data_IF_686070771889
#
_entry.id   IF_686070771889
#
_cell.length_a   1.000
_cell.length_b   1.000
_cell.length_c   1.000
_cell.angle_alpha   90.00
_cell.angle_beta   90.00
_cell.angle_gamma   90.00
#
_symmetry.space_group_name_H-M   'P 1'
#
loop_
_entity.id
_entity.type
_entity.pdbx_description
1 polymer ?
#
# COMPACT_ATOMS: atom_id res chain seq x y z
N UNK A 1 -25.56 -38.15 17.14
CA UNK A 1 -25.01 -36.86 17.11
C UNK A 1 -24.84 -36.06 17.89
N UNK A 2 -23.03 -35.56 17.99
CA UNK A 2 -22.23 -35.02 18.99
C UNK A 2 -22.61 -34.00 18.36
N UNK A 3 -22.57 -33.09 19.78
CA UNK A 3 -22.80 -31.35 19.52
C UNK A 3 -21.78 -30.92 19.94
N UNK A 4 -21.76 -29.21 19.99
CA UNK A 4 -20.49 -28.53 20.55
C UNK A 4 -21.43 -27.09 20.75
N UNK A 5 -21.10 -26.50 21.98
CA UNK A 5 -21.27 -24.85 22.09
C UNK A 5 -20.40 -23.89 21.51
N UNK A 6 -21.32 -22.98 21.07
CA UNK A 6 -20.29 -22.25 20.09
C UNK A 6 -19.99 -20.86 21.25
N UNK A 7 -18.45 -21.13 21.58
CA UNK A 7 -17.73 -20.33 22.14
C UNK A 7 -17.98 -18.69 22.22
N UNK A 8 -18.81 -18.29 20.94
CA UNK A 8 -18.76 -16.85 21.24
C UNK A 8 -20.74 -15.91 21.49
N UNK A 9 -21.05 -17.03 21.23
CA UNK A 9 -22.72 -16.60 21.41
C UNK A 9 -23.51 -17.78 22.18
N UNK A 10 -22.58 -18.83 22.62
CA UNK A 10 -23.75 -20.10 23.81
C UNK A 10 -24.04 -21.10 22.76
N UNK A 11 -24.78 -20.81 21.50
CA UNK A 11 -25.88 -21.51 20.69
C UNK A 11 -25.10 -23.20 20.42
N UNK A 12 -25.90 -24.10 20.09
CA UNK A 12 -25.66 -25.85 20.43
C UNK A 12 -25.66 -25.81 18.88
N UNK A 13 -24.43 -26.19 18.07
CA UNK A 13 -24.56 -26.71 16.89
C UNK A 13 -23.42 -27.72 16.96
N UNK A 14 -24.30 -28.65 16.06
CA UNK A 14 -23.46 -29.98 15.49
C UNK A 14 -21.75 -29.78 15.88
N UNK A 15 -21.17 -30.87 16.19
CA UNK A 15 -19.59 -30.62 15.94
C UNK A 15 -19.01 -31.42 14.77
N UNK A 16 -18.09 -30.02 14.23
CA UNK A 16 -17.87 -30.59 12.82
C UNK A 16 -18.32 -29.27 12.26
N UNK A 17 -19.13 -28.60 12.11
CA UNK A 17 -20.02 -27.34 12.08
C UNK A 17 -19.26 -25.61 12.88
N UNK A 18 -19.41 -24.57 11.90
CA UNK A 18 -19.11 -23.39 12.36
C UNK A 18 -20.37 -22.60 12.65
N UNK A 19 -20.48 -21.45 13.90
CA UNK A 19 -21.81 -21.09 13.99
C UNK A 19 -21.48 -19.68 13.19
N UNK A 20 -22.78 -19.35 12.41
CA UNK A 20 -23.37 -18.55 11.71
C UNK A 20 -22.77 -16.91 12.23
N UNK A 21 -22.76 -17.02 13.86
CA UNK A 21 -22.48 -15.64 14.68
C UNK A 21 -20.60 -15.90 14.09
N UNK A 22 -19.96 -16.68 13.67
CA UNK A 22 -18.44 -16.30 13.87
C UNK A 22 -18.24 -16.18 12.25
N UNK A 23 -19.03 -15.73 11.64
CA UNK A 23 -18.62 -15.81 9.82
C UNK A 23 -18.70 -14.38 10.09
N UNK A 24 -17.75 -13.67 9.24
CA UNK A 24 -17.39 -12.11 9.33
C UNK A 24 -17.76 -12.23 7.80
N UNK A 25 -18.59 -11.31 8.39
CA UNK A 25 -19.02 -10.36 7.07
C UNK A 25 -17.78 -9.22 6.43
N UNK A 26 -17.88 -9.86 4.98
CA UNK A 26 -16.58 -8.51 4.17
C UNK A 26 -17.36 -7.56 3.74
N UNK A 27 -17.01 -6.88 4.00
CA UNK A 27 -17.56 -5.45 3.32
C UNK A 27 -16.72 -4.86 2.50
N UNK A 28 -17.53 -5.20 1.79
CA UNK A 28 -17.10 -4.71 -0.10
C UNK A 28 -16.28 -3.43 0.62
N UNK A 29 -15.30 -3.23 -0.14
CA UNK A 29 -14.05 -1.92 -0.64
C UNK A 29 -14.95 -0.77 -1.41
N UNK A 30 -15.35 0.56 -0.42
CA UNK A 30 -15.89 1.53 -1.23
C UNK A 30 -14.79 2.52 -1.53
N UNK A 31 -15.24 3.48 -2.70
CA UNK A 31 -15.17 4.69 -3.02
C UNK A 31 -13.20 4.39 -3.56
N UNK A 32 -12.29 5.37 -2.85
CA UNK A 32 -10.84 5.22 -3.65
C UNK A 32 -10.46 4.13 -3.32
N UNK A 33 -11.17 3.06 -2.51
CA UNK A 33 -10.44 1.76 -1.92
C UNK A 33 -10.40 0.71 -3.02
N UNK A 34 -11.43 0.74 -3.37
CA UNK A 34 -11.40 0.16 -4.68
C UNK A 34 -10.81 -0.29 -5.59
N UNK A 35 -10.20 1.31 -6.04
CA UNK A 35 -8.97 1.26 -6.62
C UNK A 35 -7.82 0.22 -7.00
N UNK A 36 -7.53 0.25 -4.98
CA UNK A 36 -6.70 -0.47 -5.10
C UNK A 36 -6.62 -2.19 -5.58
N UNK A 37 -7.91 -2.76 -5.50
CA UNK A 37 -8.41 -3.60 -6.45
C UNK A 37 -8.70 -4.31 -7.14
N UNK A 38 -8.02 -3.03 -7.94
CA UNK A 38 -8.47 -3.57 -9.64
C UNK A 38 -6.98 -3.88 -10.45
N UNK A 39 -7.57 -4.69 -11.70
CA UNK A 39 -6.45 -4.58 -12.74
C UNK A 39 -5.36 -3.42 -12.51
N UNK A 40 -6.15 -2.50 -13.04
CA UNK A 40 -5.58 -1.18 -13.50
C UNK A 40 -4.54 -1.03 -12.54
N UNK A 41 -4.58 -0.84 -11.36
CA UNK A 41 -3.98 -0.73 -10.01
C UNK A 41 -2.47 -1.27 -10.03
N UNK A 42 -3.06 -2.87 -10.50
CA UNK A 42 -2.13 -3.57 -10.34
C UNK A 42 -1.14 -3.41 -11.36
N UNK A 43 -1.11 -3.33 -12.56
CA UNK A 43 -0.31 -2.86 -13.78
C UNK A 43 0.28 -1.52 -13.66
N UNK A 44 -0.66 -0.73 -13.29
CA UNK A 44 0.46 0.84 -13.05
C UNK A 44 1.55 0.64 -12.41
N UNK A 45 1.01 -0.18 -10.23
CA UNK A 45 2.09 -0.45 -9.59
C UNK A 45 3.51 -1.39 -10.03
N UNK A 46 2.87 -2.36 -10.93
CA UNK A 46 3.86 -3.11 -11.22
C UNK A 46 5.08 -1.99 -12.72
N UNK A 47 4.28 -1.71 -13.17
CA UNK A 47 4.93 -0.48 -14.50
C UNK A 47 6.05 1.07 -13.99
N UNK A 48 5.45 1.23 -12.72
CA UNK A 48 6.24 2.03 -11.79
C UNK A 48 7.50 1.67 -11.39
N UNK A 49 7.28 0.09 -10.50
CA UNK A 49 8.50 -0.22 -9.71
C UNK A 49 9.38 -0.65 -10.78
N UNK A 50 8.69 -1.53 -12.15
CA UNK A 50 9.50 -1.60 -13.20
C UNK A 50 10.51 -0.31 -13.80
N UNK A 51 9.97 0.88 -13.74
CA UNK A 51 10.16 2.37 -14.20
C UNK A 51 11.69 2.69 -13.58
N UNK A 52 11.48 2.48 -12.35
CA UNK A 52 12.45 2.62 -11.54
C UNK A 52 13.53 1.17 -11.12
N UNK A 53 13.29 0.34 -11.81
CA UNK A 53 14.56 -0.58 -11.72
C UNK A 53 14.17 -1.57 -11.09
N UNK A 54 12.98 -1.55 -10.13
CA UNK A 54 12.69 -2.06 -8.81
C UNK A 54 13.53 -1.76 -7.44
N UNK A 55 13.94 -0.56 -7.65
CA UNK A 55 14.77 -0.01 -6.28
C UNK A 55 13.89 1.20 -5.63
N UNK A 56 13.88 1.08 -4.12
CA UNK A 56 13.39 1.40 -3.27
C UNK A 56 14.38 3.00 -3.68
N UNK A 57 13.32 3.92 -3.62
CA UNK A 57 14.40 5.12 -3.68
C UNK A 57 14.34 5.76 -2.99
N UNK A 58 13.52 5.67 -1.57
CA UNK A 58 13.81 6.50 -0.03
C UNK A 58 14.42 5.70 0.05
N UNK A 59 14.97 4.45 0.17
CA UNK A 59 16.40 3.79 0.79
C UNK A 59 17.79 4.44 -0.09
N UNK A 60 17.33 4.56 -1.01
CA UNK A 60 18.88 4.81 -2.44
C UNK A 60 19.03 6.49 -1.49
N UNK A 61 17.97 7.45 -1.69
CA UNK A 61 18.62 9.05 -1.60
C UNK A 61 18.90 9.48 -0.15
N UNK A 62 17.64 8.66 1.07
CA UNK A 62 17.54 8.81 1.82
C UNK A 62 18.93 8.17 2.90
N UNK A 63 18.81 6.87 2.86
CA UNK A 63 19.85 6.20 3.78
C UNK A 63 21.15 5.50 3.21
N UNK A 64 20.97 6.05 1.32
CA UNK A 64 22.38 5.49 0.73
C UNK A 64 22.57 3.93 0.54
N UNK A 65 21.24 3.65 0.75
CA UNK A 65 21.09 2.49 0.78
C UNK A 65 20.56 1.56 -1.13
N UNK A 66 20.93 0.60 -1.83
CA UNK A 66 20.39 -0.02 -2.56
C UNK A 66 19.72 -1.24 -1.96
N UNK A 67 18.57 -1.12 -2.03
CA UNK A 67 17.16 -2.13 -1.46
C UNK A 67 15.98 -2.59 -2.65
N UNK A 68 15.62 -3.62 -3.07
CA UNK A 68 14.23 -3.78 -4.13
C UNK A 68 13.22 -3.28 -2.95
N UNK A 69 12.00 -2.81 -4.00
CA UNK A 69 11.08 -2.22 -3.85
C UNK A 69 9.98 -2.87 -3.76
N UNK A 70 9.41 -3.20 -2.82
CA UNK A 70 8.11 -4.03 -2.70
C UNK A 70 6.97 -3.91 -3.09
N UNK A 71 6.62 -1.91 -3.18
CA UNK A 71 5.79 -2.00 -3.62
C UNK A 71 5.82 -0.27 -3.70
N UNK A 72 4.58 0.57 -4.27
CA UNK A 72 4.97 1.93 -4.66
C UNK A 72 3.85 2.52 -2.97
N UNK A 73 4.15 3.86 -3.07
CA UNK A 73 3.75 5.02 -2.02
C UNK A 73 2.91 5.91 -3.29
N UNK A 74 2.09 6.33 -2.75
CA UNK A 74 1.53 7.83 -3.11
C UNK A 74 2.09 8.80 -2.60
N UNK A 75 2.57 9.66 -3.43
CA UNK A 75 3.32 11.23 -2.51
C UNK A 75 2.31 12.10 -2.03
N UNK A 76 1.08 12.06 -3.06
CA UNK A 76 0.32 12.75 -2.76
C UNK A 76 -1.06 11.58 -2.31
N UNK A 77 -1.64 11.64 -0.99
CA UNK A 77 -1.96 10.52 -0.55
C UNK A 77 -3.65 10.57 -1.39
N UNK A 78 -3.98 9.25 -1.40
CA UNK A 78 -5.34 8.98 -2.17
C UNK A 78 -6.60 9.50 -2.25
N UNK A 79 -6.53 9.39 -0.82
CA UNK A 79 -7.70 10.42 -0.13
C UNK A 79 -7.89 12.17 -0.42
N UNK A 80 -6.82 12.68 -0.45
CA UNK A 80 -6.14 14.43 -0.88
C UNK A 80 -6.84 14.34 -2.22
N UNK A 81 -6.29 13.33 -2.86
CA UNK A 81 -6.44 13.41 -4.57
C UNK A 81 -6.48 12.47 -5.57
N UNK A 82 -7.91 12.29 -5.54
CA UNK A 82 -7.94 10.72 -6.06
C UNK A 82 -8.47 10.98 -7.32
N UNK A 83 -8.07 12.09 -7.96
CA UNK A 83 -7.48 12.17 -9.55
C UNK A 83 -6.14 11.93 -9.51
N UNK A 84 -4.93 11.83 -8.70
CA UNK A 84 -3.30 11.50 -8.92
C UNK A 84 -3.57 9.90 -8.83
N UNK A 85 -4.53 9.54 -8.73
CA UNK A 85 -4.15 7.74 -7.99
C UNK A 85 -3.63 6.70 -8.98
N UNK A 86 -3.95 7.05 -10.29
CA UNK A 86 -3.14 6.72 -11.35
C UNK A 86 -1.85 6.93 -12.47
N UNK A 87 -1.39 8.66 -11.66
CA UNK A 87 -0.51 9.58 -11.96
C UNK A 87 1.07 8.51 -11.12
N UNK A 88 1.63 8.37 -12.47
CA UNK A 88 3.06 7.63 -12.71
C UNK A 88 3.92 8.38 -11.47
N UNK A 89 3.91 9.94 -11.93
CA UNK A 89 4.54 11.10 -10.89
C UNK A 89 4.45 11.25 -9.57
N UNK A 90 3.13 10.69 -9.03
CA UNK A 90 2.89 10.43 -7.84
C UNK A 90 3.07 9.63 -6.66
N UNK A 91 3.86 8.36 -7.83
CA UNK A 91 4.00 7.13 -7.18
C UNK A 91 5.27 7.04 -7.20
N UNK A 92 6.08 6.86 -5.97
CA UNK A 92 7.44 6.37 -5.68
C UNK A 92 7.62 4.66 -5.37
N UNK A 93 8.36 4.05 -6.08
CA UNK A 93 8.79 2.46 -5.42
C UNK A 93 9.60 2.53 -4.43
N UNK A 94 9.05 2.27 -3.52
CA UNK A 94 9.82 1.26 -1.88
C UNK A 94 9.75 0.53 -1.44
N UNK A 95 10.49 -0.06 -0.35
CA UNK A 95 10.21 -0.99 0.19
C UNK A 95 8.55 -1.14 1.32
N UNK A 96 8.78 -2.14 2.13
CA UNK A 96 8.10 -2.05 3.65
C UNK A 96 8.32 -1.00 4.46
N UNK A 97 9.28 -0.92 4.54
CA UNK A 97 10.00 -0.74 5.63
C UNK A 97 9.84 1.13 5.50
N UNK A 98 10.64 1.31 3.83
CA UNK A 98 10.68 2.82 3.57
C UNK A 98 9.18 3.31 3.67
N UNK A 99 8.10 2.65 2.83
CA UNK A 99 6.37 2.74 3.27
C UNK A 99 6.67 3.40 4.48
N UNK A 100 6.65 2.45 5.67
CA UNK A 100 6.08 2.36 7.41
C UNK A 100 7.11 3.76 7.63
N UNK A 101 8.06 4.13 7.27
CA UNK A 101 8.73 5.31 7.65
C UNK A 101 8.37 6.83 7.12
N UNK A 102 7.77 6.65 5.86
CA UNK A 102 7.30 7.74 4.96
C UNK A 102 5.62 7.94 5.87
N UNK A 103 5.19 6.96 5.90
CA UNK A 103 3.70 7.00 6.97
C UNK A 103 4.05 7.63 8.13
N UNK A 104 4.68 7.51 8.70
CA UNK A 104 5.47 8.37 10.06
C UNK A 104 5.96 9.62 9.90
N UNK A 105 6.46 10.16 8.94
CA UNK A 105 6.78 11.17 8.77
C UNK A 105 5.87 12.12 8.46
N UNK A 106 4.81 11.30 7.68
CA UNK A 106 3.48 12.59 7.18
C UNK A 106 2.71 12.24 8.76
N UNK A 107 2.48 11.34 9.37
CA UNK A 107 1.70 11.85 10.92
C UNK A 107 2.13 12.71 11.46
N UNK A 108 3.74 12.98 11.58
CA UNK A 108 4.66 13.73 12.31
C UNK A 108 4.57 15.24 11.31
N UNK A 109 3.34 15.71 10.60
CA UNK A 109 3.17 17.18 9.71
C UNK A 109 4.76 17.55 9.24
N UNK A 110 5.63 16.35 8.69
CA UNK A 110 6.13 17.00 8.00
C UNK A 110 5.88 17.39 6.28
N UNK A 111 6.08 18.80 6.31
CA UNK A 111 5.73 19.31 4.93
C UNK A 111 6.42 18.99 4.07
N UNK A 112 8.02 18.89 3.96
CA UNK A 112 9.15 18.07 3.14
C UNK A 112 9.50 17.03 2.89
N UNK A 113 8.64 16.22 3.23
CA UNK A 113 8.67 14.68 2.72
C UNK A 113 8.48 14.31 1.48
N UNK A 114 6.82 15.36 0.98
CA UNK A 114 6.40 15.18 -0.21
C UNK A 114 7.57 15.99 -1.20
N UNK A 115 8.16 16.64 -0.79
CA UNK A 115 8.74 17.44 -1.80
C UNK A 115 10.28 16.62 -2.15
N UNK A 116 10.57 16.32 -1.24
CA UNK A 116 11.61 14.92 -0.86
C UNK A 116 11.65 14.02 -1.59
N UNK A 117 10.31 13.18 -1.75
CA UNK A 117 9.92 11.97 -2.41
C UNK A 117 9.59 12.41 -3.91
N UNK A 118 9.22 13.53 -4.21
CA UNK A 118 9.01 13.96 -5.98
C UNK A 118 10.89 14.32 -6.42
N UNK A 119 11.56 15.24 -5.42
CA UNK A 119 12.95 15.51 -5.83
C UNK A 119 14.18 14.08 -6.28
N UNK A 120 13.95 12.58 -5.46
CA UNK A 120 14.08 11.56 -5.70
C UNK A 120 13.85 11.42 -6.74
N UNK A 121 12.47 11.21 -7.18
CA UNK A 121 11.79 10.82 -8.46
C UNK A 121 12.65 11.27 -9.81
N UNK A 122 12.87 12.77 -9.25
CA UNK A 122 13.07 13.85 -10.37
C UNK A 122 14.63 13.38 -10.91
N UNK A 123 15.65 13.22 -9.85
CA UNK A 123 16.89 12.52 -9.64
C UNK A 123 17.62 11.13 -10.34
N UNK A 124 16.33 10.57 -10.31
CA UNK A 124 16.52 9.07 -10.46
C UNK A 124 16.58 9.18 -12.13
N UNK A 125 15.28 10.13 -12.22
CA UNK A 125 15.16 10.18 -13.68
C UNK A 125 16.14 10.68 -14.90
N UNK A 126 16.88 11.99 -14.38
CA UNK A 126 17.95 12.90 -14.59
C UNK A 126 19.09 11.58 -14.52
N UNK A 127 19.59 11.11 -13.94
CA UNK A 127 20.76 9.63 -13.91
C UNK A 127 20.61 8.78 -15.11
N UNK A 128 19.34 9.06 -15.84
CA UNK A 128 19.23 7.93 -16.51
C UNK A 128 18.20 6.47 -16.13
N UNK A 129 17.50 6.53 -15.09
CA UNK A 129 17.34 5.45 -14.78
C UNK A 129 15.73 5.56 -14.97
N UNK A 130 14.99 5.51 -15.44
CA UNK A 130 13.66 5.49 -16.12
C UNK A 130 13.06 5.23 -17.28
#
# INVERSE_FOLDING_TARGET
MIYKRCVRCGKRIPSGTTCDCTKREYNKPQGIKKQYHTQRWRRIRDYVINLYDGIDLYALYHEGKVQPADTVHHIIEAADSPSMFYHTDNLIPVSRDSHTEIHRRYKECDTKIKEELKAYLLQYREYGGG
#
